data_IF_773184367975
#
_entry.id   IF_773184367975
#
_cell.length_a   1.000
_cell.length_b   1.000
_cell.length_c   1.000
_cell.angle_alpha   90.00
_cell.angle_beta   90.00
_cell.angle_gamma   90.00
#
_symmetry.space_group_name_H-M   'P 1'
#
loop_
_entity.id
_entity.type
_entity.pdbx_description
1 polymer ?
#
# COMPACT_ATOMS: atom_id res chain seq x y z
N UNK A 1 24.68 -7.00 -18.52
CA UNK A 1 23.65 -6.63 -17.70
C UNK A 1 24.24 -5.73 -16.98
N UNK A 2 23.19 -4.19 -16.79
CA UNK A 2 24.36 -3.08 -16.65
C UNK A 2 23.59 -3.00 -15.23
N UNK A 3 24.44 -2.61 -13.79
CA UNK A 3 24.12 -2.35 -12.55
C UNK A 3 22.96 -1.83 -12.33
N UNK A 4 22.78 -0.72 -13.60
CA UNK A 4 21.25 0.17 -13.32
C UNK A 4 20.06 -0.38 -13.44
N UNK A 5 20.48 -1.61 -14.12
CA UNK A 5 19.04 -2.54 -14.40
C UNK A 5 18.22 -3.37 -13.05
N UNK A 6 19.46 -4.29 -12.94
CA UNK A 6 19.30 -4.72 -11.45
C UNK A 6 19.07 -3.95 -10.12
N UNK A 7 19.39 -2.50 -10.22
CA UNK A 7 18.73 -2.14 -9.32
C UNK A 7 17.23 -1.56 -9.62
N UNK A 8 16.84 -1.06 -10.82
CA UNK A 8 15.55 -1.10 -10.83
C UNK A 8 14.53 -2.23 -10.82
N UNK A 9 15.34 -3.55 -11.42
CA UNK A 9 14.43 -4.73 -11.38
C UNK A 9 14.48 -4.48 -9.30
N UNK A 10 15.52 -4.73 -8.28
CA UNK A 10 15.37 -5.09 -6.94
C UNK A 10 14.40 -3.66 -6.59
N UNK A 11 13.93 -2.61 -6.95
CA UNK A 11 13.26 -1.39 -6.43
C UNK A 11 11.62 -2.01 -6.90
N UNK A 12 11.43 -2.64 -7.81
CA UNK A 12 9.90 -2.74 -8.26
C UNK A 12 9.47 -4.52 -7.36
N UNK A 13 10.42 -5.49 -7.01
CA UNK A 13 10.03 -6.39 -6.18
C UNK A 13 10.11 -6.18 -4.63
N UNK A 14 10.61 -4.75 -4.39
CA UNK A 14 10.45 -4.06 -2.79
C UNK A 14 8.74 -3.61 -2.41
N UNK A 15 7.97 -3.28 -3.16
CA UNK A 15 7.22 -2.40 -3.07
C UNK A 15 6.06 -3.68 -2.51
N UNK A 16 6.06 -5.35 -3.14
CA UNK A 16 5.07 -6.13 -2.78
C UNK A 16 5.59 -6.87 -1.54
N UNK A 17 6.92 -6.70 -0.65
CA UNK A 17 7.53 -7.42 -0.34
C UNK A 17 7.49 -6.89 1.10
N UNK A 18 8.23 -5.62 1.39
CA UNK A 18 8.19 -5.26 2.72
C UNK A 18 7.62 -5.22 4.23
N UNK A 19 6.24 -5.34 4.33
CA UNK A 19 5.83 -6.34 5.46
C UNK A 19 5.84 -7.93 5.85
N UNK A 20 5.71 -8.18 4.64
CA UNK A 20 5.95 -9.63 4.60
C UNK A 20 7.45 -10.01 5.21
N UNK A 21 8.10 -9.37 4.30
CA UNK A 21 9.91 -9.67 4.39
C UNK A 21 10.23 -9.48 5.70
N UNK A 22 9.51 -8.53 6.20
CA UNK A 22 10.24 -8.11 7.64
C UNK A 22 9.96 -8.78 8.88
N UNK A 23 8.53 -9.66 8.54
CA UNK A 23 7.60 -10.63 9.23
C UNK A 23 8.58 -11.71 9.58
N UNK A 24 9.16 -12.12 7.80
CA UNK A 24 9.83 -13.49 7.95
C UNK A 24 11.21 -13.04 8.50
N UNK A 25 11.84 -11.90 8.11
CA UNK A 25 13.31 -11.90 8.64
C UNK A 25 13.40 -11.54 9.94
N UNK A 26 12.07 -11.36 10.74
CA UNK A 26 12.08 -11.59 12.27
C UNK A 26 12.18 -12.82 12.65
N UNK A 27 11.11 -13.57 11.89
CA UNK A 27 10.72 -14.96 12.51
C UNK A 27 12.03 -15.59 12.43
N UNK A 28 12.83 -15.48 11.16
CA UNK A 28 14.34 -16.42 11.13
C UNK A 28 15.39 -15.74 11.70
N UNK A 29 15.75 -14.67 11.95
CA UNK A 29 16.83 -14.36 12.22
C UNK A 29 16.79 -14.19 13.92
N UNK A 30 15.13 -14.04 14.63
CA UNK A 30 15.49 -14.13 16.09
C UNK A 30 14.22 -15.31 16.30
N UNK A 31 14.35 -16.27 15.77
CA UNK A 31 13.21 -17.91 15.55
C UNK A 31 12.78 -17.37 16.64
N UNK A 32 11.79 -16.23 16.61
CA UNK A 32 10.41 -16.16 17.19
C UNK A 32 9.58 -16.46 16.62
N UNK A 33 8.32 -17.48 17.62
CA UNK A 33 7.36 -18.11 16.82
C UNK A 33 6.17 -16.65 16.85
N UNK A 34 5.19 -16.81 15.41
CA UNK A 34 4.53 -16.14 14.73
C UNK A 34 3.47 -15.18 15.91
N UNK A 35 3.09 -16.19 17.27
CA UNK A 35 2.33 -16.04 18.64
C UNK A 35 3.24 -14.64 18.80
N UNK A 36 4.59 -14.78 19.13
CA UNK A 36 4.72 -13.85 19.81
C UNK A 36 5.57 -12.10 19.06
N UNK A 37 4.84 -12.38 18.31
CA UNK A 37 5.27 -11.15 17.38
C UNK A 37 3.93 -10.25 17.06
N UNK A 38 3.83 -8.83 17.54
CA UNK A 38 3.01 -8.01 16.87
C UNK A 38 3.42 -7.31 15.63
N UNK A 39 2.57 -7.14 14.81
CA UNK A 39 2.99 -6.40 13.64
C UNK A 39 1.71 -5.08 13.24
N UNK A 40 2.44 -4.20 13.44
CA UNK A 40 1.41 -2.94 12.71
C UNK A 40 1.74 -2.33 11.49
N UNK A 41 1.05 -2.48 10.87
CA UNK A 41 1.21 -2.29 9.31
C UNK A 41 0.54 -0.81 9.04
N UNK A 42 1.29 0.36 8.31
CA UNK A 42 1.11 1.59 8.18
C UNK A 42 0.79 1.88 6.49
N UNK A 43 -0.27 2.14 6.15
CA UNK A 43 -0.28 2.58 5.00
C UNK A 43 -0.50 3.34 4.34
N UNK A 44 -0.38 4.09 3.16
CA UNK A 44 -0.39 5.71 2.65
C UNK A 44 -1.77 5.93 2.14
N UNK A 45 -2.99 5.37 2.25
CA UNK A 45 -4.17 5.73 2.02
C UNK A 45 -4.38 5.14 0.93
N UNK A 46 -5.64 4.60 1.31
CA UNK A 46 -6.29 4.40 -0.30
C UNK A 46 -7.55 4.87 -1.09
N UNK A 47 -7.03 5.45 -2.70
CA UNK A 47 -8.67 6.04 -3.48
C UNK A 47 -9.52 5.37 -3.39
N UNK A 48 -10.80 5.94 -2.75
CA UNK A 48 -12.53 5.12 -3.40
C UNK A 48 -12.24 4.53 -4.74
N UNK A 49 -12.03 3.65 -5.32
CA UNK A 49 -11.90 3.04 -6.61
C UNK A 49 -13.23 3.67 -7.49
N UNK A 50 -13.69 4.88 -7.45
CA UNK A 50 -14.88 6.04 -8.07
C UNK A 50 -13.72 6.74 -9.20
N UNK A 51 -12.06 6.16 -9.20
CA UNK A 51 -11.64 7.08 -10.28
C UNK A 51 -11.18 5.64 -10.75
N UNK A 52 -12.46 4.77 -11.53
CA UNK A 52 -12.33 3.58 -12.12
C UNK A 52 -11.67 4.59 -13.45
N UNK A 53 -10.35 3.14 -13.29
CA UNK A 53 -9.59 2.94 -14.81
C UNK A 53 -10.84 2.65 -15.91
N UNK A 54 -11.11 3.92 -17.15
CA UNK A 54 -11.89 3.64 -17.80
C UNK A 54 -10.93 3.51 -19.08
N UNK A 55 -10.90 1.87 -19.13
CA UNK A 55 -10.30 1.11 -20.53
C UNK A 55 -11.06 1.39 -21.64
N UNK A 56 -10.83 2.51 -22.57
CA UNK A 56 -11.60 3.10 -23.80
C UNK A 56 -11.46 2.05 -25.16
N UNK A 57 -11.50 2.04 -26.09
CA UNK A 57 -11.77 1.17 -27.42
C UNK A 57 -10.54 0.34 -27.59
N UNK A 58 -10.41 -0.94 -27.31
CA UNK A 58 -9.18 -2.25 -28.27
C UNK A 58 -8.56 -1.40 -28.86
N UNK A 59 -8.67 -1.12 -29.73
CA UNK A 59 -7.92 -0.55 -31.17
C UNK A 59 -7.42 0.73 -30.87
N UNK A 60 -7.80 1.47 -29.77
CA UNK A 60 -6.97 2.86 -29.84
C UNK A 60 -5.99 2.74 -28.17
N UNK A 61 -6.65 1.79 -27.07
CA UNK A 61 -5.82 1.82 -25.93
C UNK A 61 -4.70 1.41 -26.22
N UNK A 62 -4.04 2.05 -26.54
CA UNK A 62 -2.09 1.91 -26.63
C UNK A 62 -0.91 1.76 -25.78
N UNK A 63 0.30 1.38 -25.78
CA UNK A 63 1.42 1.51 -24.54
C UNK A 63 0.81 2.76 -23.63
N UNK A 64 0.96 3.63 -25.11
CA UNK A 64 1.01 5.13 -24.07
C UNK A 64 -0.04 5.73 -23.00
N UNK A 65 -1.28 5.04 -23.50
CA UNK A 65 -2.35 5.43 -22.60
C UNK A 65 -2.40 4.53 -21.15
N UNK A 66 -1.12 3.41 -20.96
CA UNK A 66 -0.84 2.52 -20.03
C UNK A 66 -0.19 3.42 -19.17
N UNK A 67 0.50 4.19 -19.70
CA UNK A 67 1.99 4.67 -18.86
C UNK A 67 1.24 6.39 -18.62
N UNK A 68 0.71 7.05 -19.35
CA UNK A 68 0.29 8.47 -19.51
C UNK A 68 -0.73 8.68 -19.55
N UNK A 69 -1.86 8.85 -18.93
CA UNK A 69 -3.26 9.47 -19.54
C UNK A 69 -3.24 10.96 -19.14
N UNK A 70 -4.73 11.68 -19.87
CA UNK A 70 -4.38 12.96 -19.70
C UNK A 70 -4.87 13.58 -18.49
N UNK A 71 -5.34 12.58 -17.57
CA UNK A 71 -5.37 13.37 -16.37
C UNK A 71 -3.89 13.09 -15.77
N UNK A 72 -2.78 12.51 -15.53
CA UNK A 72 -1.30 12.45 -15.43
C UNK A 72 -1.57 11.04 -14.61
N UNK A 73 -2.08 10.59 -14.78
CA UNK A 73 -2.51 9.24 -14.29
C UNK A 73 -1.20 7.93 -14.91
N UNK A 74 -1.20 7.07 -14.06
CA UNK A 74 -0.28 5.83 -14.49
C UNK A 74 -0.76 4.71 -14.42
N UNK A 75 -1.95 4.42 -15.40
CA UNK A 75 -2.19 3.35 -14.91
C UNK A 75 -2.34 1.47 -14.58
N UNK A 76 -1.07 1.60 -15.21
CA UNK A 76 -0.57 0.51 -14.66
C UNK A 76 0.22 0.53 -13.78
N UNK A 77 0.93 1.61 -12.94
CA UNK A 77 1.53 1.84 -11.86
C UNK A 77 0.49 1.69 -10.99
N UNK A 78 -0.52 2.06 -10.76
CA UNK A 78 -1.69 2.47 -9.95
C UNK A 78 -2.45 1.09 -9.61
N UNK A 79 -2.34 -0.15 -11.31
CA UNK A 79 -2.82 -1.39 -10.63
C UNK A 79 -1.58 -1.92 -9.67
N UNK A 80 -1.00 -2.01 -10.05
CA UNK A 80 0.51 -3.10 -10.14
C UNK A 80 0.70 -2.75 -8.06
N UNK A 81 0.74 -1.41 -7.52
CA UNK A 81 1.08 -0.99 -6.74
C UNK A 81 -0.46 -1.19 -5.76
N UNK A 82 -2.07 -1.00 -6.18
CA UNK A 82 -2.93 -1.21 -5.60
C UNK A 82 -2.95 -2.82 -5.26
N UNK A 83 -2.84 -3.49 -6.16
CA UNK A 83 -2.71 -5.16 -6.85
C UNK A 83 -1.43 -5.26 -5.41
N UNK A 84 -0.55 -5.20 -6.01
CA UNK A 84 0.40 -5.12 -4.30
C UNK A 84 -0.20 -5.24 -2.89
N UNK A 85 -0.42 -3.99 -2.26
CA UNK A 85 -1.13 -4.01 -1.41
C UNK A 85 -2.08 -4.78 -0.65
N UNK A 86 -2.84 -4.99 -1.49
CA UNK A 86 -4.02 -5.85 -1.70
C UNK A 86 -3.47 -7.50 -1.29
N UNK A 87 -2.77 -8.11 -2.38
CA UNK A 87 -2.28 -8.94 -2.06
C UNK A 87 -1.44 -9.62 -0.79
N UNK A 88 -0.80 -8.83 0.12
CA UNK A 88 0.46 -8.63 1.16
C UNK A 88 -0.98 -8.26 2.25
N UNK A 89 -2.03 -7.54 2.07
CA UNK A 89 -2.94 -7.99 3.33
C UNK A 89 -3.68 -9.52 3.70
N UNK A 90 -4.05 -9.68 2.13
CA UNK A 90 -4.85 -10.88 1.86
C UNK A 90 -3.63 -11.99 2.48
N UNK A 91 -2.31 -12.13 2.45
CA UNK A 91 -1.03 -13.15 2.72
C UNK A 91 -1.02 -12.45 4.55
N UNK A 92 -0.86 -11.81 4.72
CA UNK A 92 -0.58 -11.31 6.46
C UNK A 92 -2.38 -11.80 7.17
N UNK A 93 -3.47 -11.40 6.43
CA UNK A 93 -4.60 -11.77 7.28
C UNK A 93 -5.24 -12.97 7.03
N UNK A 94 -3.98 -13.88 6.34
CA UNK A 94 -4.45 -15.59 6.09
C UNK A 94 -3.60 -16.08 6.93
N UNK A 95 -2.30 -15.30 7.25
CA UNK A 95 -1.03 -16.06 7.80
C UNK A 95 -1.20 -15.82 9.20
N UNK A 96 -2.26 -14.22 9.81
CA UNK A 96 -2.49 -14.53 11.24
C UNK A 96 -4.01 -14.82 11.77
N UNK A 97 -4.42 -14.86 10.72
CA UNK A 97 -5.74 -15.40 11.26
C UNK A 97 -6.61 -16.68 10.91
N UNK A 98 -5.66 -17.37 10.26
CA UNK A 98 -5.65 -18.97 10.00
C UNK A 98 -5.11 -20.03 11.75
N UNK A 99 -3.87 -18.93 11.74
CA UNK A 99 -3.25 -19.13 13.25
C UNK A 99 -3.80 -18.89 14.62
N UNK A 100 -5.23 -18.42 14.48
CA UNK A 100 -5.57 -17.52 15.80
C UNK A 100 -5.21 -16.64 16.39
N UNK A 101 -4.89 -15.67 15.63
CA UNK A 101 -3.74 -14.20 16.13
C UNK A 101 -4.34 -13.66 15.29
N UNK A 102 -5.11 -13.34 15.41
CA UNK A 102 -5.68 -11.98 14.23
C UNK A 102 -5.58 -10.41 15.16
N UNK A 103 -5.74 -10.77 16.69
CA UNK A 103 -5.62 -9.38 16.93
C UNK A 103 -3.85 -9.19 16.76
N UNK A 104 -2.80 -10.06 16.42
CA UNK A 104 -1.53 -9.83 16.27
C UNK A 104 -1.17 -9.18 15.01
N UNK A 105 -2.00 -8.94 14.28
CA UNK A 105 -1.83 -7.78 13.11
C UNK A 105 -2.74 -6.91 12.66
N UNK A 106 -2.43 -5.74 12.71
CA UNK A 106 -3.24 -4.41 12.59
C UNK A 106 -2.49 -3.87 11.60
N UNK A 107 -3.57 -3.08 11.02
CA UNK A 107 -3.18 -2.23 9.28
C UNK A 107 -4.04 -1.07 10.00
N UNK A 108 -3.53 -0.13 9.94
CA UNK A 108 -4.12 1.36 9.69
C UNK A 108 -3.69 1.63 8.41
N UNK A 109 -4.98 1.72 7.75
CA UNK A 109 -4.82 2.38 6.24
C UNK A 109 -6.22 3.77 6.21
N UNK A 110 -5.33 5.09 5.67
CA UNK A 110 -6.28 6.41 5.50
C UNK A 110 -7.14 6.05 4.75
N UNK A 111 -8.28 6.49 4.28
CA UNK A 111 -9.06 6.47 3.07
C UNK A 111 -8.98 8.26 2.88
N UNK A 112 -8.62 7.67 1.53
CA UNK A 112 -8.51 9.26 0.65
C UNK A 112 -9.45 9.98 -0.04
N UNK A 113 -10.54 9.24 0.28
CA UNK A 113 -12.07 9.97 -0.45
C UNK A 113 -12.27 11.28 -0.80
N UNK A 114 -11.90 12.40 0.02
CA UNK A 114 -11.90 13.30 0.57
C UNK A 114 -10.76 14.47 0.09
N UNK A 115 -10.03 13.62 -0.22
CA UNK A 115 -8.63 14.47 -0.58
C UNK A 115 -7.76 13.98 -1.71
N UNK A 116 -6.62 14.60 -2.45
CA UNK A 116 -6.47 14.76 -3.44
C UNK A 116 -5.42 13.00 -3.38
N UNK A 117 -5.62 11.85 -3.65
CA UNK A 117 -4.98 10.66 -4.05
C UNK A 117 -3.84 10.61 -4.78
N UNK A 118 -3.38 11.45 -5.51
CA UNK A 118 -2.44 11.64 -6.62
C UNK A 118 -0.85 11.69 -5.38
N UNK A 119 -0.16 10.89 -6.08
CA UNK A 119 1.17 10.40 -4.99
C UNK A 119 1.76 11.36 -5.73
N UNK A 120 1.60 12.17 -6.79
CA UNK A 120 2.86 13.64 -7.06
C UNK A 120 2.39 14.75 -6.61
N UNK A 121 1.67 15.13 -6.02
CA UNK A 121 0.90 16.00 -5.51
C UNK A 121 1.58 16.74 -4.35
N UNK A 122 2.26 17.82 -4.26
CA UNK A 122 3.13 18.23 -3.50
C UNK A 122 2.66 19.49 -3.26
N UNK A 123 1.29 19.72 -3.51
CA UNK A 123 1.07 21.36 -2.74
C UNK A 123 0.54 21.06 -1.57
N UNK A 124 0.63 22.52 -1.01
CA UNK A 124 0.28 23.10 0.40
C UNK A 124 -0.80 22.47 0.69
N UNK A 125 -1.77 23.09 0.17
CA UNK A 125 -3.02 22.32 0.40
C UNK A 125 -3.93 20.94 0.60
N UNK A 126 -3.00 20.16 -0.59
CA UNK A 126 -3.10 18.52 -0.52
C UNK A 126 -2.33 17.72 0.91
N UNK A 127 -1.03 18.66 0.92
CA UNK A 127 -0.19 17.87 2.36
C UNK A 127 -1.37 18.49 3.93
N UNK A 128 -1.58 19.54 3.96
CA UNK A 128 -2.45 19.94 4.75
C UNK A 128 -3.57 19.07 5.24
N UNK A 129 -4.20 18.52 4.15
CA UNK A 129 -5.38 17.39 3.96
C UNK A 129 -4.97 16.30 4.29
N UNK A 130 -3.99 15.90 3.80
CA UNK A 130 -3.36 14.35 4.39
C UNK A 130 -2.90 14.95 5.69
N UNK A 131 -2.26 15.72 6.26
CA UNK A 131 -1.75 15.67 7.86
C UNK A 131 -3.46 15.93 8.38
N UNK A 132 -4.17 16.44 8.19
CA UNK A 132 -5.40 16.28 8.57
C UNK A 132 -5.93 14.93 9.27
N UNK A 133 -6.19 14.34 7.56
CA UNK A 133 -6.40 12.93 8.01
C UNK A 133 -5.44 11.71 8.71
N UNK A 134 -4.35 12.16 8.92
CA UNK A 134 -3.60 11.61 9.52
C UNK A 134 -4.48 11.61 11.07
N UNK A 135 -3.81 13.12 11.33
CA UNK A 135 -4.86 13.52 13.08
C UNK A 135 -5.99 12.58 13.11
N UNK A 136 -7.29 12.54 12.28
CA UNK A 136 -8.89 12.15 12.69
C UNK A 136 -8.21 10.39 12.39
N UNK A 137 -7.22 9.52 11.78
CA UNK A 137 -6.66 8.70 12.17
C UNK A 137 -6.49 7.97 13.21
N UNK A 138 -5.32 9.24 13.89
CA UNK A 138 -5.12 8.62 15.33
C UNK A 138 -6.00 8.48 16.52
N UNK A 139 -6.89 9.46 16.33
CA UNK A 139 -7.79 9.45 17.33
C UNK A 139 -8.89 8.52 16.90
N UNK A 140 -9.26 8.20 15.69
CA UNK A 140 -9.89 6.80 14.93
C UNK A 140 -9.48 5.60 15.91
N UNK A 141 -8.35 5.56 16.02
CA UNK A 141 -7.59 3.96 16.02
C UNK A 141 -6.98 4.41 17.98
N UNK A 142 -7.09 5.61 18.70
CA UNK A 142 -6.35 6.02 19.76
C UNK A 142 -6.58 4.49 21.49
N UNK A 143 -7.85 3.80 21.18
CA UNK A 143 -7.58 2.67 21.46
C UNK A 143 -7.01 1.38 21.51
N UNK A 144 -6.50 1.52 20.35
CA UNK A 144 -5.71 0.61 19.72
C UNK A 144 -4.21 0.83 20.02
N UNK A 145 -3.70 2.21 20.01
CA UNK A 145 -2.81 2.78 20.28
C UNK A 145 -1.87 3.17 21.27
N UNK A 146 -3.00 3.18 22.51
CA UNK A 146 -2.58 2.90 23.67
C UNK A 146 -2.74 2.12 24.86
N UNK A 147 -3.07 0.95 24.54
CA UNK A 147 -3.11 -0.46 24.81
C UNK A 147 -1.63 -0.77 24.70
#
# INVERSE_FOLDING_TARGET
MNKSQAQRDESMDHALSDSLLAVCEVIKERKIDCRNILVLSLGTGAANGKDKLEVGDPDKWGIVNWFWQNDNSNPLLDILMTSADEMIEMYMTSIFQSSGLKENYIRIQADLSNANAAMDDPTDKNLSSLKKIGEDLVEKNEDILTE
#
